data_IF_326944806523
#
_entry.id   IF_326944806523
#
_cell.length_a   1.000
_cell.length_b   1.000
_cell.length_c   1.000
_cell.angle_alpha   90.00
_cell.angle_beta   90.00
_cell.angle_gamma   90.00
#
_symmetry.space_group_name_H-M   'P 1'
#
loop_
_entity.id
_entity.type
_entity.pdbx_description
1 polymer ?
#
# COMPACT_ATOMS: atom_id res chain seq x y z
N UNK A 1 42.20 24.14 -41.30
CA UNK A 1 42.88 25.14 -40.32
C UNK A 1 42.54 24.53 -38.75
N UNK A 2 42.75 22.88 -38.78
CA UNK A 2 43.10 22.70 -37.48
C UNK A 2 43.69 23.54 -36.51
N UNK A 3 43.40 23.15 -35.28
CA UNK A 3 43.75 22.98 -34.08
C UNK A 3 43.38 22.44 -33.52
N UNK A 4 43.43 20.69 -32.85
CA UNK A 4 43.90 19.98 -32.31
C UNK A 4 44.42 20.50 -30.89
N UNK A 5 44.11 20.15 -29.21
CA UNK A 5 44.71 19.91 -28.57
C UNK A 5 44.72 18.79 -27.52
N UNK A 6 45.75 17.98 -28.05
CA UNK A 6 46.19 16.49 -27.33
C UNK A 6 47.28 16.92 -26.46
N UNK A 7 47.17 16.87 -25.08
CA UNK A 7 48.13 16.23 -24.55
C UNK A 7 48.13 16.16 -22.78
N UNK A 8 47.82 14.97 -22.05
CA UNK A 8 49.28 14.38 -21.75
C UNK A 8 49.15 13.29 -20.85
N UNK A 9 49.10 12.38 -21.05
CA UNK A 9 49.23 11.23 -19.83
C UNK A 9 50.28 11.25 -19.14
N UNK A 10 50.30 10.84 -17.74
CA UNK A 10 51.21 10.43 -16.77
C UNK A 10 50.72 9.14 -15.90
N UNK A 11 51.42 8.44 -16.40
CA UNK A 11 51.87 6.39 -16.01
C UNK A 11 52.96 6.35 -15.30
N UNK A 12 52.88 6.68 -14.16
CA UNK A 12 53.97 5.86 -13.22
C UNK A 12 53.19 4.94 -12.53
N UNK A 13 53.48 3.52 -12.47
CA UNK A 13 52.60 2.49 -11.32
C UNK A 13 53.53 2.23 -10.29
N UNK A 14 52.88 1.82 -9.26
CA UNK A 14 53.48 0.73 -8.39
C UNK A 14 52.03 0.11 -8.02
N UNK A 15 52.14 -1.40 -8.44
CA UNK A 15 51.50 -2.69 -7.92
C UNK A 15 51.65 -2.95 -6.54
N UNK A 16 50.32 -2.32 -5.59
CA UNK A 16 50.14 -2.87 -4.38
C UNK A 16 48.95 -3.59 -4.38
N UNK A 17 48.88 -5.08 -3.76
CA UNK A 17 48.18 -6.71 -3.71
C UNK A 17 47.23 -5.54 -2.77
N UNK A 18 45.96 -6.69 -3.06
CA UNK A 18 44.46 -6.54 -2.09
C UNK A 18 44.75 -5.68 -0.78
N UNK A 19 43.12 -4.94 -0.90
CA UNK A 19 42.54 -4.59 0.18
C UNK A 19 41.21 -3.41 -0.04
N UNK A 20 40.34 -4.19 -0.71
CA UNK A 20 39.02 -3.46 -1.46
C UNK A 20 38.14 -3.54 0.11
N UNK A 21 38.78 -2.77 1.24
CA UNK A 21 37.70 -1.87 1.85
C UNK A 21 36.60 -1.26 1.13
N UNK A 22 35.24 -1.91 1.06
CA UNK A 22 33.79 -1.78 0.75
C UNK A 22 33.78 -0.58 1.98
N UNK A 23 34.61 0.64 1.87
CA UNK A 23 33.77 1.88 2.83
C UNK A 23 32.48 1.84 2.06
N UNK A 24 31.64 1.67 2.52
CA UNK A 24 30.33 2.46 2.19
C UNK A 24 30.33 3.45 2.95
N UNK A 25 30.40 4.41 2.30
CA UNK A 25 30.59 5.88 2.59
C UNK A 25 29.48 6.07 3.18
N UNK A 26 27.88 5.71 4.02
CA UNK A 26 26.77 6.46 3.85
C UNK A 26 27.41 7.45 4.40
N UNK A 27 26.89 8.82 3.61
CA UNK A 27 27.29 9.98 4.06
C UNK A 27 26.46 10.64 5.35
N UNK A 28 27.33 10.29 6.40
CA UNK A 28 26.92 10.40 7.56
C UNK A 28 26.31 12.39 7.30
N UNK A 29 24.66 11.78 7.95
CA UNK A 29 24.03 13.28 7.12
C UNK A 29 24.29 14.61 8.38
N UNK A 30 24.99 15.34 8.34
CA UNK A 30 25.23 16.12 9.01
C UNK A 30 24.23 16.82 9.61
N UNK A 31 24.31 16.84 11.44
CA UNK A 31 23.16 17.35 11.95
C UNK A 31 22.55 18.33 11.38
N UNK A 32 21.22 18.22 11.31
CA UNK A 32 20.21 19.39 10.83
C UNK A 32 20.04 20.16 11.75
N UNK A 33 20.00 21.11 12.00
CA UNK A 33 19.39 22.12 12.33
C UNK A 33 17.65 22.67 12.73
N UNK A 34 17.47 22.31 11.37
CA UNK A 34 16.07 22.56 10.83
C UNK A 34 15.39 21.29 11.80
N UNK A 35 15.66 19.95 11.38
CA UNK A 35 15.67 18.74 11.73
C UNK A 35 15.67 18.64 13.98
N UNK A 36 16.26 18.85 13.89
CA UNK A 36 16.97 19.20 15.50
C UNK A 36 15.63 19.90 15.93
N UNK A 37 15.50 21.34 15.55
CA UNK A 37 14.62 22.16 15.93
C UNK A 37 13.04 21.28 15.65
N UNK A 38 12.84 20.91 14.67
CA UNK A 38 11.01 20.64 14.83
C UNK A 38 11.33 19.26 15.26
N UNK A 39 11.98 18.57 16.30
CA UNK A 39 12.19 17.28 16.85
C UNK A 39 11.79 17.97 18.15
N UNK A 40 12.70 19.02 18.90
CA UNK A 40 12.55 19.64 19.74
C UNK A 40 11.50 20.74 20.30
N UNK A 41 11.09 21.05 19.25
CA UNK A 41 9.70 21.60 19.68
C UNK A 41 8.67 21.03 19.55
N UNK A 42 8.53 19.22 19.07
CA UNK A 42 7.69 18.46 19.03
C UNK A 42 6.88 18.80 17.93
N UNK A 43 6.75 19.92 17.14
CA UNK A 43 6.40 20.15 15.93
C UNK A 43 5.68 19.09 15.47
N UNK A 44 4.14 19.20 15.53
CA UNK A 44 2.78 18.38 14.94
C UNK A 44 2.13 18.44 12.93
N UNK A 45 2.85 17.59 12.58
CA UNK A 45 2.10 18.02 10.91
C UNK A 45 0.96 18.44 10.89
N UNK A 46 0.77 19.26 10.24
CA UNK A 46 -0.55 20.00 9.84
C UNK A 46 -1.89 18.33 9.05
N UNK A 47 -2.75 18.73 9.27
CA UNK A 47 -3.81 17.67 8.98
C UNK A 47 -4.14 18.18 7.60
N UNK A 48 -4.54 16.89 6.37
CA UNK A 48 -4.58 16.77 5.31
C UNK A 48 -5.82 17.40 4.97
N UNK A 49 -5.93 18.53 4.33
CA UNK A 49 -7.23 18.97 4.07
C UNK A 49 -7.72 18.70 2.41
N UNK A 50 -9.00 17.98 1.77
CA UNK A 50 -8.76 17.90 0.31
C UNK A 50 -10.23 18.70 -0.11
N UNK A 51 -9.48 20.13 -0.42
CA UNK A 51 -10.43 20.90 -1.90
C UNK A 51 -10.68 20.34 -3.56
N UNK A 52 -10.90 19.01 -3.49
CA UNK A 52 -10.27 18.55 -5.07
C UNK A 52 -11.29 19.21 -5.61
N UNK A 53 -10.70 19.67 -7.21
CA UNK A 53 -11.38 20.50 -7.91
C UNK A 53 -11.56 19.41 -8.99
N UNK A 54 -12.45 19.35 -9.43
CA UNK A 54 -13.50 18.16 -11.05
C UNK A 54 -12.64 18.71 -11.99
N UNK A 55 -12.31 19.93 -12.16
CA UNK A 55 -11.77 20.48 -13.38
C UNK A 55 -10.71 19.80 -14.01
N UNK A 56 -9.48 19.27 -12.93
CA UNK A 56 -8.43 19.04 -13.52
C UNK A 56 -8.52 17.67 -14.30
N UNK A 57 -7.60 17.34 -15.09
CA UNK A 57 -7.41 16.25 -15.99
C UNK A 57 -7.42 14.89 -15.22
N UNK A 58 -7.66 13.76 -15.79
CA UNK A 58 -7.89 12.53 -14.84
C UNK A 58 -6.77 11.61 -15.99
N UNK A 59 -5.69 12.04 -16.06
CA UNK A 59 -4.98 10.94 -16.97
C UNK A 59 -4.02 9.81 -16.06
N UNK A 60 -4.26 8.73 -15.96
CA UNK A 60 -3.53 7.36 -15.48
C UNK A 60 -1.99 7.69 -15.34
N UNK A 61 -1.22 6.80 -14.39
CA UNK A 61 0.29 6.79 -14.30
C UNK A 61 1.11 6.23 -15.58
N UNK A 62 2.07 6.26 -16.02
CA UNK A 62 2.62 5.29 -16.89
C UNK A 62 1.56 3.43 -16.48
N UNK A 63 2.12 3.15 -15.22
CA UNK A 63 1.54 1.81 -14.25
C UNK A 63 -0.05 1.74 -14.51
N UNK A 64 -0.56 2.61 -14.69
CA UNK A 64 -2.39 2.81 -14.40
C UNK A 64 -2.37 3.46 -13.26
N UNK A 65 -3.73 3.44 -12.91
CA UNK A 65 -4.15 4.67 -11.98
C UNK A 65 -3.63 4.45 -10.94
N UNK A 66 -3.53 4.90 -9.84
CA UNK A 66 -3.22 4.87 -8.45
C UNK A 66 -1.56 4.02 -7.85
N UNK A 67 -0.92 4.20 -9.39
CA UNK A 67 0.58 3.37 -9.75
C UNK A 67 1.39 4.73 -9.78
N UNK A 68 1.93 5.86 -8.94
CA UNK A 68 2.90 6.18 -8.91
C UNK A 68 3.70 5.55 -8.51
N UNK A 69 4.89 6.37 -8.62
CA UNK A 69 6.37 5.88 -7.87
C UNK A 69 7.46 6.47 -7.24
N UNK A 70 6.25 7.68 -6.97
CA UNK A 70 7.35 8.47 -5.61
C UNK A 70 6.26 9.82 -5.91
N UNK A 71 7.15 11.12 -5.12
CA UNK A 71 6.73 12.36 -5.04
C UNK A 71 8.32 13.38 -5.24
N UNK A 72 7.99 14.02 -6.14
CA UNK A 72 8.05 15.42 -6.38
C UNK A 72 7.75 16.17 -5.59
N UNK A 73 8.78 16.95 -4.66
CA UNK A 73 9.06 18.26 -3.90
C UNK A 73 9.14 18.90 -4.63
N UNK A 74 8.30 20.48 -4.78
CA UNK A 74 8.61 21.26 -5.30
C UNK A 74 8.43 22.69 -4.50
N UNK A 75 8.84 23.67 -4.85
CA UNK A 75 8.48 25.35 -4.33
C UNK A 75 8.00 26.36 -5.38
N UNK A 76 7.20 27.17 -5.09
CA UNK A 76 6.28 28.10 -6.14
C UNK A 76 7.01 29.01 -6.48
N UNK A 77 8.47 29.16 -6.50
CA UNK A 77 9.43 30.38 -6.71
C UNK A 77 8.75 31.75 -6.18
N UNK A 78 7.55 31.91 -5.36
CA UNK A 78 7.15 32.98 -5.23
C UNK A 78 7.16 33.76 -3.99
N UNK A 79 7.69 34.75 -3.49
CA UNK A 79 7.74 34.97 -1.93
C UNK A 79 6.71 36.08 -1.38
N UNK A 80 5.77 35.88 -2.14
CA UNK A 80 5.11 37.19 -1.90
C UNK A 80 3.29 36.66 -1.97
N UNK A 81 3.20 35.21 -2.44
CA UNK A 81 1.97 34.34 -2.29
C UNK A 81 1.53 33.79 -1.50
N UNK A 82 0.24 33.46 -1.08
CA UNK A 82 -0.59 32.67 0.03
C UNK A 82 -0.88 31.43 -0.93
N UNK A 83 -0.76 30.31 -0.10
CA UNK A 83 -1.36 29.38 -0.77
C UNK A 83 -3.08 29.16 -1.71
N UNK A 84 -3.34 30.27 -0.81
CA UNK A 84 -4.66 30.53 -2.03
C UNK A 84 -4.43 30.73 -2.97
N UNK A 85 -3.79 32.15 -2.87
CA UNK A 85 -3.34 32.58 -4.46
C UNK A 85 -3.17 31.73 -5.19
N UNK A 86 -2.11 30.74 -4.77
CA UNK A 86 -1.27 29.62 -5.65
C UNK A 86 -2.17 28.94 -6.50
N UNK A 87 -3.11 28.13 -5.41
CA UNK A 87 -4.38 27.57 -5.90
C UNK A 87 -5.28 28.29 -6.85
N UNK A 88 -5.43 29.36 -6.90
CA UNK A 88 -6.43 30.11 -6.99
C UNK A 88 -6.39 30.29 -9.17
N UNK A 89 -4.86 30.72 -8.63
CA UNK A 89 -3.97 30.91 -10.00
C UNK A 89 -3.82 29.63 -10.49
N UNK A 90 -3.48 28.51 -9.75
CA UNK A 90 -3.04 27.10 -10.62
C UNK A 90 -4.68 26.68 -11.34
N UNK A 91 -5.65 26.85 -10.72
CA UNK A 91 -7.07 26.21 -11.31
C UNK A 91 -7.42 27.53 -12.32
N UNK A 92 -7.06 28.65 -12.39
CA UNK A 92 -7.62 29.46 -13.46
C UNK A 92 -6.19 28.89 -14.95
N UNK A 93 -4.98 29.03 -14.58
CA UNK A 93 -3.82 28.23 -15.50
C UNK A 93 -3.34 27.09 -15.65
N UNK A 94 -4.49 25.86 -15.01
CA UNK A 94 -4.49 24.27 -14.90
C UNK A 94 -3.77 23.70 -16.47
N UNK A 95 -3.91 24.30 -17.47
CA UNK A 95 -3.66 24.02 -18.78
C UNK A 95 -2.04 23.69 -18.96
N UNK A 96 -1.42 24.61 -18.37
CA UNK A 96 -0.01 24.81 -18.86
C UNK A 96 0.73 24.12 -17.59
N UNK A 97 0.17 24.22 -15.88
CA UNK A 97 0.80 23.20 -15.17
C UNK A 97 -0.23 23.20 -13.85
N UNK A 98 -0.59 21.87 -13.45
CA UNK A 98 -1.30 21.68 -12.23
C UNK A 98 -0.49 20.70 -11.19
N UNK A 99 -0.16 20.72 -9.73
CA UNK A 99 0.05 19.80 -9.02
C UNK A 99 -0.95 19.51 -8.40
N UNK A 100 -0.78 18.07 -7.57
CA UNK A 100 -1.73 17.44 -6.53
C UNK A 100 -2.01 18.12 -5.59
N UNK A 101 -0.95 18.84 -4.88
CA UNK A 101 -1.26 19.57 -3.40
C UNK A 101 -0.24 20.85 -3.10
N UNK A 102 -0.52 21.52 -2.31
CA UNK A 102 -0.48 22.62 -1.87
C UNK A 102 0.51 22.44 0.28
N UNK A 103 1.49 22.80 0.18
CA UNK A 103 2.00 22.89 1.89
C UNK A 103 2.50 24.49 2.24
N UNK A 104 2.25 24.65 3.47
CA UNK A 104 2.57 25.54 3.82
C UNK A 104 3.21 25.52 5.56
N UNK A 105 2.98 26.22 5.98
CA UNK A 105 3.60 26.54 7.41
C UNK A 105 2.67 26.08 8.61
N UNK A 106 1.47 25.93 7.91
CA UNK A 106 0.03 25.37 8.83
C UNK A 106 -0.94 24.62 8.27
N UNK A 107 -0.53 24.41 6.93
CA UNK A 107 -1.55 23.61 5.93
C UNK A 107 -1.11 22.46 5.29
N UNK A 108 -1.83 21.59 4.97
CA UNK A 108 -1.72 20.48 3.87
C UNK A 108 -3.03 20.43 3.07
N UNK A 109 -2.99 21.10 1.74
CA UNK A 109 -4.12 21.24 1.01
C UNK A 109 -4.20 20.18 -0.23
N UNK A 110 -4.72 19.30 -0.45
CA UNK A 110 -4.82 18.48 -1.32
C UNK A 110 -6.12 18.70 -2.50
N UNK A 111 -5.97 19.15 -3.73
CA UNK A 111 -6.54 20.05 -4.95
C UNK A 111 -7.06 18.93 -5.78
N UNK A 112 -6.06 17.92 -6.06
CA UNK A 112 -6.28 17.20 -7.40
C UNK A 112 -6.21 15.57 -7.42
N UNK A 113 -6.71 14.78 -7.62
CA UNK A 113 -7.14 12.97 -6.85
C UNK A 113 -5.29 12.44 -7.47
N UNK A 114 -4.93 12.05 -6.42
CA UNK A 114 -3.19 11.76 -6.44
C UNK A 114 -3.19 10.19 -7.05
N UNK A 115 -4.74 9.74 -7.58
CA UNK A 115 -4.67 8.44 -8.17
C UNK A 115 -4.13 8.34 -10.00
N UNK A 116 -4.28 9.71 -9.93
CA UNK A 116 -4.26 10.47 -11.63
C UNK A 116 -2.86 11.04 -11.43
N UNK A 117 -1.90 11.89 -13.15
CA UNK A 117 -1.01 12.58 -12.72
C UNK A 117 -1.50 14.02 -12.50
N UNK A 118 -0.70 14.38 -12.63
CA UNK A 118 -0.08 15.83 -12.83
C UNK A 118 0.94 16.51 -13.62
N UNK A 119 0.83 17.93 -14.19
CA UNK A 119 1.53 18.50 -14.96
C UNK A 119 2.64 19.93 -14.62
N UNK A 120 3.30 19.25 -13.78
CA UNK A 120 4.01 20.67 -12.61
C UNK A 120 5.50 19.86 -13.01
N UNK A 121 5.77 18.38 -13.66
CA UNK A 121 7.83 18.51 -13.55
C UNK A 121 7.93 18.33 -14.84
N UNK A 122 7.14 17.81 -16.07
CA UNK A 122 7.49 17.99 -17.23
C UNK A 122 6.99 16.44 -17.70
N UNK A 123 7.53 15.89 -19.06
CA UNK A 123 7.66 14.56 -19.72
C UNK A 123 9.06 13.84 -19.53
N UNK A 124 9.11 12.88 -19.01
CA UNK A 124 8.39 11.82 -18.39
C UNK A 124 8.00 11.91 -17.01
N UNK A 125 8.70 12.57 -16.12
CA UNK A 125 8.40 12.65 -14.78
C UNK A 125 6.92 12.98 -14.41
N UNK A 126 5.91 13.80 -15.21
CA UNK A 126 4.26 14.11 -15.02
C UNK A 126 3.79 12.40 -14.88
N UNK A 127 4.22 11.59 -15.83
CA UNK A 127 3.61 10.00 -15.56
C UNK A 127 3.75 9.17 -14.60
N UNK A 128 4.60 9.53 -13.48
CA UNK A 128 5.85 8.68 -12.78
C UNK A 128 5.10 9.41 -11.05
N UNK A 129 5.02 11.13 -11.35
CA UNK A 129 5.33 11.05 -9.53
C UNK A 129 3.84 11.90 -9.03
N UNK A 130 3.51 11.46 -7.68
CA UNK A 130 2.92 12.73 -7.08
C UNK A 130 3.92 14.01 -7.14
N UNK A 131 2.98 15.19 -7.46
CA UNK A 131 3.48 16.51 -7.12
C UNK A 131 3.39 17.19 -5.99
N UNK A 132 3.53 17.86 -5.38
CA UNK A 132 3.16 18.91 -4.38
C UNK A 132 3.74 20.47 -4.51
N UNK A 133 3.55 21.33 -4.24
CA UNK A 133 4.24 22.77 -4.08
C UNK A 133 4.66 23.14 -2.72
N UNK A 134 5.20 23.78 -2.51
CA UNK A 134 5.62 24.47 -1.18
C UNK A 134 5.52 26.14 -1.29
N UNK A 135 4.77 26.63 -0.55
CA UNK A 135 4.86 27.84 -0.69
C UNK A 135 5.75 28.63 0.32
N UNK A 136 6.48 29.56 -0.66
CA UNK A 136 7.36 30.88 0.53
C UNK A 136 7.21 30.79 1.70
N UNK A 137 7.44 30.45 3.18
CA UNK A 137 7.45 31.18 4.50
C UNK A 137 8.21 32.03 4.65
N UNK A 138 7.73 32.98 5.95
CA UNK A 138 8.70 34.38 6.13
C UNK A 138 9.18 34.57 7.48
N UNK A 139 8.93 33.22 8.19
CA UNK A 139 9.44 32.96 9.83
C UNK A 139 10.39 32.05 9.71
N UNK A 140 11.40 31.46 10.69
CA UNK A 140 12.04 30.80 11.40
C UNK A 140 10.81 29.51 11.62
N UNK A 141 9.91 29.99 12.45
CA UNK A 141 8.59 28.95 13.40
C UNK A 141 7.88 28.51 11.83
N UNK A 142 7.86 29.29 11.01
CA UNK A 142 6.90 28.69 9.88
C UNK A 142 7.75 28.29 8.57
N UNK A 143 9.22 27.94 8.60
CA UNK A 143 9.93 27.55 7.82
C UNK A 143 9.45 25.82 8.38
N UNK A 144 10.15 25.62 9.70
CA UNK A 144 10.17 24.61 10.28
C UNK A 144 9.01 23.84 10.53
N UNK A 145 7.30 24.08 10.28
CA UNK A 145 6.71 23.77 10.57
C UNK A 145 6.12 23.43 8.84
N UNK A 146 6.75 23.96 7.42
CA UNK A 146 6.23 23.73 6.63
C UNK A 146 7.29 22.46 6.25
N UNK A 147 8.70 22.67 6.50
CA UNK A 147 9.52 21.16 6.63
C UNK A 147 9.04 20.02 6.95
N UNK A 148 8.24 20.45 8.42
CA UNK A 148 7.41 19.00 8.77
C UNK A 148 6.69 18.46 8.17
N UNK A 149 5.78 20.00 7.52
CA UNK A 149 4.75 19.24 6.83
C UNK A 149 4.81 18.67 5.66
N UNK A 150 5.74 19.23 4.64
CA UNK A 150 6.03 18.82 3.07
C UNK A 150 6.84 16.87 3.67
N UNK A 151 7.46 16.95 4.71
CA UNK A 151 7.74 15.76 4.62
C UNK A 151 7.66 14.68 5.32
N UNK A 152 6.35 14.83 6.61
CA UNK A 152 5.19 13.95 6.32
C UNK A 152 4.17 13.75 5.71
N UNK A 153 4.45 14.82 4.96
CA UNK A 153 3.21 14.46 3.79
C UNK A 153 3.97 13.68 2.78
N UNK A 154 5.07 13.69 2.30
CA UNK A 154 5.76 12.69 1.38
C UNK A 154 5.78 11.45 2.15
N UNK A 155 5.97 11.48 3.11
CA UNK A 155 6.00 9.57 4.32
C UNK A 155 4.46 9.22 3.80
N UNK A 156 3.64 10.01 4.11
CA UNK A 156 2.10 9.81 3.96
C UNK A 156 2.00 9.27 2.71
N UNK A 157 1.86 10.09 1.54
CA UNK A 157 1.82 9.37 0.39
C UNK A 157 2.49 8.12 -0.04
N UNK A 158 4.23 7.81 0.57
CA UNK A 158 5.09 6.79 0.08
C UNK A 158 3.89 5.47 0.73
N UNK A 159 3.03 5.85 2.19
CA UNK A 159 2.33 5.01 2.79
C UNK A 159 1.20 4.41 1.81
N UNK A 160 0.49 5.24 1.60
CA UNK A 160 -0.79 5.84 0.65
C UNK A 160 -0.58 4.45 -0.87
N UNK A 161 0.31 4.60 -1.26
CA UNK A 161 0.74 4.47 -2.42
C UNK A 161 1.88 2.85 -2.33
N UNK A 162 2.18 2.24 -1.20
CA UNK A 162 2.58 0.99 -0.72
C UNK A 162 4.35 1.40 -1.49
N UNK A 163 4.86 2.51 -1.35
CA UNK A 163 6.28 2.86 -1.63
C UNK A 163 7.50 2.93 -0.77
N UNK A 164 8.46 1.90 -0.55
CA UNK A 164 9.38 2.42 0.16
C UNK A 164 10.13 4.09 -0.01
N UNK A 165 10.61 4.63 1.34
CA UNK A 165 11.61 5.80 0.89
C UNK A 165 12.72 5.13 0.38
N UNK A 166 13.01 6.10 -0.73
CA UNK A 166 14.49 5.80 -1.59
C UNK A 166 14.87 7.56 -2.08
N UNK A 167 15.86 8.18 -1.76
CA UNK A 167 16.29 9.61 -2.16
C UNK A 167 16.64 9.21 -3.96
N UNK A 168 16.23 10.06 -4.68
CA UNK A 168 16.15 10.03 -6.08
C UNK A 168 17.55 10.47 -6.29
N UNK A 169 18.50 11.93 -6.02
CA UNK A 169 18.76 12.50 -5.97
C UNK A 169 20.19 12.08 -6.34
N UNK A 170 20.98 10.43 -5.41
CA UNK A 170 21.70 10.79 -5.79
C UNK A 170 22.04 9.46 -7.54
N UNK A 171 21.14 8.92 -7.58
CA UNK A 171 21.63 8.08 -8.63
C UNK A 171 20.35 7.86 -10.11
N UNK A 172 19.84 8.60 -9.47
CA UNK A 172 18.23 9.00 -10.34
C UNK A 172 17.13 7.67 -10.33
N UNK A 173 17.19 6.75 -8.83
CA UNK A 173 16.64 5.70 -8.90
C UNK A 173 15.90 5.75 -7.28
N UNK A 174 14.36 6.18 -7.31
CA UNK A 174 14.23 6.66 -6.10
C UNK A 174 12.43 6.75 -6.29
N UNK A 175 12.13 7.03 -5.07
CA UNK A 175 10.68 7.54 -4.76
C UNK A 175 10.33 8.80 -3.97
N UNK A 176 10.96 9.78 -3.38
CA UNK A 176 11.44 10.95 -3.12
C UNK A 176 12.28 11.80 -3.99
N UNK A 177 12.05 12.83 -4.70
CA UNK A 177 12.67 13.45 -5.69
C UNK A 177 12.33 15.03 -5.05
N UNK A 178 13.66 15.86 -5.71
CA UNK A 178 12.87 17.32 -5.94
C UNK A 178 12.72 17.33 -7.51
N UNK A 179 12.25 18.72 -7.85
CA UNK A 179 12.17 18.88 -9.44
C UNK A 179 13.49 19.10 -10.17
N UNK A 180 14.69 19.64 -9.69
CA UNK A 180 15.79 19.60 -10.15
C UNK A 180 16.74 18.10 -10.00
N UNK A 181 16.08 17.01 -9.30
CA UNK A 181 16.83 15.68 -9.54
C UNK A 181 15.80 15.07 -10.69
N UNK A 182 14.65 15.50 -10.50
CA UNK A 182 13.75 14.82 -11.94
C UNK A 182 14.19 15.26 -13.54
N UNK A 183 14.53 16.71 -13.64
CA UNK A 183 15.59 17.45 -14.33
C UNK A 183 16.91 16.98 -14.98
N UNK A 184 17.91 16.34 -13.78
CA UNK A 184 18.65 16.61 -13.94
C UNK A 184 19.04 14.95 -14.71
N UNK A 185 17.89 13.48 -13.99
CA UNK A 185 18.10 12.42 -14.30
C UNK A 185 16.99 11.87 -15.59
N UNK A 186 16.11 12.85 -15.58
CA UNK A 186 14.80 11.95 -16.53
C UNK A 186 14.86 13.13 -17.51
N UNK A 187 15.15 14.57 -17.50
CA UNK A 187 14.96 15.58 -18.99
C UNK A 187 13.24 15.81 -18.50
N UNK A 188 12.60 17.02 -19.08
CA UNK A 188 11.49 17.53 -19.47
C UNK A 188 11.10 18.44 -19.11
N UNK A 189 12.47 19.53 -18.17
CA UNK A 189 12.50 20.39 -17.15
C UNK A 189 13.74 21.25 -17.02
N UNK A 190 13.98 22.54 -16.88
CA UNK A 190 15.36 22.58 -16.30
C UNK A 190 15.23 23.65 -15.13
N UNK A 191 14.07 23.37 -14.29
CA UNK A 191 13.67 23.70 -13.28
C UNK A 191 14.57 23.24 -11.66
N UNK A 192 15.02 23.60 -10.77
CA UNK A 192 15.89 23.01 -9.68
C UNK A 192 15.48 23.78 -8.66
N UNK A 193 14.11 23.65 -8.64
CA UNK A 193 13.13 23.80 -6.64
C UNK A 193 13.49 22.25 -6.54
N UNK A 194 13.05 22.07 -4.87
CA UNK A 194 13.36 23.36 -3.82
C UNK A 194 15.00 23.24 -3.63
N UNK A 195 15.38 23.40 -4.28
CA UNK A 195 17.33 22.80 -3.90
C UNK A 195 17.51 24.61 -3.35
N UNK A 196 17.43 25.61 -3.95
CA UNK A 196 17.54 26.85 -3.77
C UNK A 196 16.87 27.74 -2.84
N UNK A 197 15.70 27.29 -2.48
CA UNK A 197 15.15 28.30 -1.69
C UNK A 197 15.24 27.12 0.02
N UNK A 198 15.21 25.77 -0.34
CA UNK A 198 15.67 24.97 1.48
C UNK A 198 17.12 25.68 2.04
N UNK A 199 17.85 25.70 0.83
CA UNK A 199 19.27 26.46 1.05
C UNK A 199 19.46 27.75 1.82
N UNK A 200 18.64 28.81 1.32
CA UNK A 200 18.61 30.32 1.11
C UNK A 200 17.88 30.03 3.27
N UNK A 201 16.80 29.61 2.83
CA UNK A 201 15.59 29.85 4.28
C UNK A 201 16.50 29.12 5.35
N UNK A 202 16.69 28.02 4.91
CA UNK A 202 17.45 27.10 6.36
C UNK A 202 18.38 28.40 6.47
N UNK A 203 19.57 28.98 6.02
CA UNK A 203 20.84 29.55 5.76
C UNK A 203 19.79 30.65 6.97
N UNK A 204 19.02 31.33 6.03
CA UNK A 204 17.98 32.38 6.81
C UNK A 204 17.75 32.64 8.39
N UNK A 205 17.46 31.24 8.60
CA UNK A 205 16.66 31.19 9.76
C UNK A 205 17.09 29.99 11.05
N UNK A 206 18.16 29.56 10.56
CA UNK A 206 18.88 28.08 11.28
C UNK A 206 20.43 28.96 10.72
N UNK A 207 21.17 29.60 10.27
CA UNK A 207 22.07 29.23 10.16
C UNK A 207 22.80 28.30 9.65
N UNK A 208 22.57 27.77 8.95
CA UNK A 208 23.03 26.17 7.85
C UNK A 208 21.78 26.07 7.45
N UNK A 209 22.51 25.51 5.67
CA UNK A 209 21.39 25.48 4.33
C UNK A 209 20.62 24.09 4.27
N UNK A 210 19.51 23.80 4.65
CA UNK A 210 18.66 23.05 4.70
C UNK A 210 18.91 22.31 3.42
N UNK A 211 19.19 20.88 2.86
CA UNK A 211 19.03 20.35 1.98
C UNK A 211 17.99 19.18 2.04
N UNK A 212 18.32 18.38 0.28
CA UNK A 212 17.02 17.69 -0.26
C UNK A 212 17.35 16.38 0.90
N UNK A 213 18.98 15.95 0.96
CA UNK A 213 19.48 14.74 1.71
C UNK A 213 18.60 15.30 3.23
N UNK A 214 18.49 16.29 3.99
CA UNK A 214 18.19 16.29 5.32
C UNK A 214 16.36 16.15 5.23
N UNK A 215 16.05 17.01 4.35
CA UNK A 215 14.49 16.50 3.99
C UNK A 215 14.01 15.04 3.92
N UNK A 216 15.06 14.13 3.23
CA UNK A 216 14.87 13.11 3.13
C UNK A 216 14.80 11.55 4.45
N UNK A 217 16.13 12.45 5.36
CA UNK A 217 15.88 12.07 6.68
C UNK A 217 14.61 12.17 7.93
N UNK A 218 14.36 13.61 7.52
CA UNK A 218 12.77 14.17 8.16
C UNK A 218 11.47 12.49 7.40
N UNK A 219 12.02 12.69 6.15
CA UNK A 219 10.82 11.71 5.54
C UNK A 219 10.92 10.71 5.80
N UNK A 220 12.05 9.92 5.84
CA UNK A 220 12.41 8.75 6.49
C UNK A 220 11.67 8.31 8.14
N UNK A 221 12.01 9.09 8.92
CA UNK A 221 11.61 9.46 10.71
C UNK A 221 10.41 9.11 10.78
N UNK A 222 9.64 10.15 9.51
CA UNK A 222 8.18 10.16 9.55
C UNK A 222 7.54 8.94 9.09
N UNK A 223 8.32 8.11 8.07
CA UNK A 223 7.69 6.84 7.46
C UNK A 223 8.05 5.96 8.26
N UNK A 224 8.61 5.45 9.01
CA UNK A 224 8.76 4.55 10.16
C UNK A 224 8.71 5.16 11.53
N UNK A 225 8.06 6.00 11.71
CA UNK A 225 7.12 6.71 13.09
C UNK A 225 5.70 6.73 12.69
N UNK A 226 4.95 6.14 10.84
CA UNK A 226 4.00 5.98 11.22
C UNK A 226 3.81 4.40 11.62
N UNK A 227 3.24 4.58 12.70
CA UNK A 227 2.80 2.88 13.03
C UNK A 227 3.03 1.80 11.77
N UNK A 228 3.71 0.86 11.81
CA UNK A 228 3.63 -0.23 11.36
C UNK A 228 2.28 -0.62 12.40
N UNK A 229 0.92 0.23 11.86
CA UNK A 229 -0.38 -0.99 12.90
C UNK A 229 -0.12 -1.96 12.20
N UNK A 230 1.07 -2.91 12.68
CA UNK A 230 0.70 -3.95 13.23
C UNK A 230 -1.09 -4.25 14.01
N UNK A 231 -1.80 -4.23 13.19
CA UNK A 231 -2.89 -4.41 13.53
C UNK A 231 -3.10 -5.73 13.65
N UNK A 232 -3.86 -5.14 15.15
CA UNK A 232 -3.72 -5.96 16.33
C UNK A 232 -4.61 -7.43 15.72
N UNK A 233 -4.29 -8.15 15.58
CA UNK A 233 -4.34 -9.05 14.78
C UNK A 233 -6.15 -9.63 15.85
N UNK A 234 -7.14 -9.52 15.10
CA UNK A 234 -8.23 -9.79 15.63
C UNK A 234 -8.13 -11.59 16.05
N UNK A 235 -8.87 -11.54 16.83
CA UNK A 235 -8.96 -13.34 17.53
C UNK A 235 -10.30 -13.82 16.18
N UNK A 236 -10.25 -14.48 15.34
CA UNK A 236 -11.52 -15.08 14.50
C UNK A 236 -11.63 -16.98 15.25
N UNK A 237 -12.58 -17.27 15.30
CA UNK A 237 -13.52 -18.59 15.72
C UNK A 237 -13.39 -19.10 14.20
N UNK A 238 -13.20 -20.56 13.58
CA UNK A 238 -13.36 -20.60 12.61
C UNK A 238 -14.29 -22.02 13.06
N UNK A 239 -15.42 -22.85 12.26
CA UNK A 239 -15.68 -23.77 12.00
C UNK A 239 -16.15 -24.44 10.58
N UNK A 240 -15.68 -25.59 10.33
CA UNK A 240 -15.78 -26.32 9.07
C UNK A 240 -17.28 -26.44 9.33
N UNK A 241 -18.05 -26.21 8.06
CA UNK A 241 -19.39 -26.34 7.69
C UNK A 241 -19.59 -26.57 6.20
N UNK A 242 -20.61 -27.44 5.57
CA UNK A 242 -20.81 -27.82 4.29
C UNK A 242 -22.25 -26.98 4.34
N UNK A 243 -21.83 -25.74 3.25
CA UNK A 243 -22.42 -24.97 2.86
C UNK A 243 -22.65 -24.32 1.29
N UNK A 244 -23.82 -23.92 0.56
CA UNK A 244 -23.88 -23.23 -0.65
C UNK A 244 -23.90 -21.60 -0.18
N UNK A 245 -23.58 -20.72 -1.68
CA UNK A 245 -24.26 -19.44 -1.31
C UNK A 245 -24.24 -18.96 -2.55
N UNK A 246 -24.93 -17.82 -2.66
CA UNK A 246 -24.95 -17.15 -4.65
C UNK A 246 -23.78 -15.52 -4.54
N UNK A 247 -23.06 -15.33 -4.76
CA UNK A 247 -22.43 -14.59 -4.79
C UNK A 247 -23.60 -12.96 -5.63
N UNK A 248 -23.42 -12.38 -4.50
CA UNK A 248 -24.01 -10.89 -4.02
C UNK A 248 -23.36 -10.01 -5.15
N UNK A 249 -24.46 -9.23 -5.89
CA UNK A 249 -23.58 -7.62 -6.77
C UNK A 249 -22.39 -6.66 -5.84
N UNK A 250 -22.91 -7.12 -4.24
CA UNK A 250 -21.88 -5.98 -3.25
C UNK A 250 -20.01 -6.96 -3.75
N UNK A 251 -20.14 -7.56 -4.28
CA UNK A 251 -18.83 -8.19 -4.26
C UNK A 251 -17.52 -7.11 -4.97
N UNK A 252 -18.72 -6.22 -5.81
CA UNK A 252 -17.79 -5.29 -6.77
C UNK A 252 -16.80 -4.22 -5.58
N UNK A 253 -17.52 -3.88 -4.42
CA UNK A 253 -16.69 -3.44 -3.43
C UNK A 253 -16.20 -4.19 -2.18
N UNK A 254 -15.77 -5.54 -2.45
CA UNK A 254 -15.00 -6.38 -1.99
C UNK A 254 -13.97 -6.85 -2.67
N UNK A 255 -12.70 -7.82 -1.58
CA UNK A 255 -12.16 -8.27 -2.44
C UNK A 255 -12.46 -10.23 -2.11
N UNK A 256 -11.45 -10.50 -2.51
CA UNK A 256 -11.13 -12.16 -1.93
C UNK A 256 -9.67 -12.09 -1.41
N UNK A 257 -9.63 -13.11 -0.45
CA UNK A 257 -8.76 -13.23 0.35
C UNK A 257 -8.15 -14.52 0.49
N UNK A 258 -6.52 -14.32 0.97
CA UNK A 258 -5.90 -15.86 1.39
C UNK A 258 -6.44 -16.59 2.98
N UNK A 259 -6.55 -15.66 3.36
CA UNK A 259 -6.79 -15.60 5.16
C UNK A 259 -8.07 -14.50 5.04
N UNK A 260 -8.57 -14.57 6.26
CA UNK A 260 -9.60 -14.17 7.09
C UNK A 260 -8.74 -12.78 7.11
N UNK A 261 -9.78 -11.30 6.93
CA UNK A 261 -8.38 -10.24 7.04
C UNK A 261 -8.84 -9.66 7.95
N UNK A 262 -7.24 -9.26 8.86
CA UNK A 262 -6.59 -8.45 10.30
C UNK A 262 -6.82 -9.72 11.05
N UNK A 263 -7.15 -10.86 10.77
CA UNK A 263 -7.10 -11.75 11.68
C UNK A 263 -5.59 -12.88 11.49
N UNK A 264 -4.70 -12.62 10.44
CA UNK A 264 -3.90 -13.28 10.04
C UNK A 264 -2.91 -12.59 9.47
N UNK A 265 -1.40 -12.72 10.22
CA UNK A 265 -0.28 -11.04 9.75
C UNK A 265 -0.02 -11.29 7.33
N UNK A 266 -0.19 -12.71 7.10
CA UNK A 266 -0.17 -13.32 5.86
C UNK A 266 -1.29 -12.63 5.14
N UNK A 267 -2.57 -11.79 5.74
CA UNK A 267 -3.80 -12.07 4.95
C UNK A 267 -3.62 -11.27 3.45
N UNK A 268 -3.65 -11.35 2.40
CA UNK A 268 -3.44 -10.95 0.96
C UNK A 268 -4.83 -11.06 0.63
N UNK A 269 -5.03 -9.29 -0.30
CA UNK A 269 -6.17 -8.97 -1.40
C UNK A 269 -5.60 -10.07 -2.56
N UNK A 270 -6.96 -11.09 -3.07
CA UNK A 270 -6.67 -11.43 -4.35
C UNK A 270 -7.84 -10.92 -4.99
N UNK A 271 -7.17 -10.96 -6.47
CA UNK A 271 -8.97 -10.74 -7.55
C UNK A 271 -9.83 -11.58 -7.84
N UNK A 272 -11.26 -10.98 -8.18
CA UNK A 272 -12.08 -11.63 -8.56
C UNK A 272 -11.44 -12.42 -9.58
N UNK A 273 -10.67 -11.37 -10.72
CA UNK A 273 -10.91 -12.79 -12.41
C UNK A 273 -10.57 -13.85 -12.26
N UNK A 274 -9.60 -14.31 -11.09
CA UNK A 274 -9.31 -15.15 -10.78
C UNK A 274 -10.18 -16.95 -10.39
N UNK A 275 -11.38 -16.07 -10.40
CA UNK A 275 -12.78 -17.25 -10.25
C UNK A 275 -13.75 -16.97 -11.10
N UNK A 276 -13.39 -16.10 -11.85
CA UNK A 276 -14.41 -15.73 -12.89
C UNK A 276 -15.78 -14.88 -12.49
N UNK A 277 -16.15 -14.37 -11.87
CA UNK A 277 -16.98 -13.64 -10.90
C UNK A 277 -18.64 -13.70 -11.49
N UNK A 278 -19.73 -13.89 -11.26
CA UNK A 278 -20.63 -13.91 -11.79
C UNK A 278 -21.97 -13.83 -10.44
N UNK A 279 -22.62 -12.55 -10.47
CA UNK A 279 -23.22 -12.48 -9.36
C UNK A 279 -24.97 -13.28 -9.68
N UNK A 280 -25.19 -14.15 -8.56
CA UNK A 280 -26.01 -14.95 -8.78
C UNK A 280 -25.37 -16.72 -8.37
N UNK A 281 -24.13 -16.74 -9.37
CA UNK A 281 -23.49 -18.07 -9.38
C UNK A 281 -23.28 -18.84 -7.39
N UNK A 282 -23.57 -19.61 -7.94
CA UNK A 282 -23.63 -20.65 -6.66
C UNK A 282 -22.03 -20.89 -6.16
N UNK A 283 -21.54 -20.17 -5.21
CA UNK A 283 -20.31 -20.92 -4.24
C UNK A 283 -20.37 -22.11 -3.17
N UNK A 284 -19.37 -22.82 -2.61
CA UNK A 284 -19.51 -23.57 -2.01
C UNK A 284 -18.73 -23.11 -1.17
N UNK A 285 -18.86 -23.03 0.29
CA UNK A 285 -18.61 -23.11 1.42
C UNK A 285 -17.99 -24.07 2.49
N UNK A 286 -16.92 -24.07 2.90
CA UNK A 286 -16.18 -25.05 3.36
C UNK A 286 -16.25 -24.82 4.88
N UNK A 287 -15.73 -23.85 5.26
CA UNK A 287 -15.35 -23.18 6.68
C UNK A 287 -15.98 -21.95 6.65
N UNK A 288 -16.25 -21.21 7.75
CA UNK A 288 -16.79 -19.89 8.54
C UNK A 288 -15.79 -19.09 9.16
N UNK A 289 -15.64 -18.04 9.46
CA UNK A 289 -15.26 -17.62 10.87
C UNK A 289 -15.61 -16.00 11.23
N UNK A 290 -15.95 -16.15 12.63
CA UNK A 290 -16.27 -15.52 13.74
C UNK A 290 -15.04 -14.74 13.86
N UNK A 291 -15.25 -13.41 13.36
CA UNK A 291 -14.26 -12.47 14.51
C UNK A 291 -14.57 -11.63 15.66
N UNK A 292 -13.90 -11.51 16.34
CA UNK A 292 -14.06 -11.09 17.68
C UNK A 292 -14.73 -9.76 17.76
N UNK A 293 -14.40 -9.09 16.13
CA UNK A 293 -15.35 -7.60 16.04
C UNK A 293 -16.25 -7.68 15.52
N UNK A 294 -17.40 -9.13 15.82
CA UNK A 294 -18.56 -9.62 15.66
C UNK A 294 -18.69 -9.61 13.49
N UNK A 295 -17.70 -9.68 13.17
CA UNK A 295 -18.03 -9.81 11.62
C UNK A 295 -17.40 -10.99 11.09
N UNK A 296 -18.65 -11.64 10.65
CA UNK A 296 -18.81 -12.97 9.56
C UNK A 296 -17.88 -12.85 8.03
N UNK A 297 -17.43 -13.97 7.98
CA UNK A 297 -16.05 -14.69 6.83
C UNK A 297 -16.92 -15.94 6.08
N UNK A 298 -16.61 -15.88 5.10
CA UNK A 298 -17.07 -17.56 4.45
C UNK A 298 -15.86 -17.88 3.67
N UNK A 299 -15.04 -19.16 3.75
CA UNK A 299 -14.11 -19.74 3.00
C UNK A 299 -14.94 -20.31 2.00
N UNK A 300 -14.82 -19.58 0.51
CA UNK A 300 -15.45 -20.06 -0.94
C UNK A 300 -14.77 -20.96 -1.35
N UNK A 301 -15.38 -21.98 -2.22
CA UNK A 301 -14.56 -22.72 -3.35
C UNK A 301 -15.99 -22.44 -4.66
N UNK A 302 -14.93 -22.85 -5.38
CA UNK A 302 -15.02 -21.78 -7.25
C UNK A 302 -16.42 -22.61 -7.69
N UNK A 303 -16.43 -24.45 -7.23
CA UNK A 303 -16.85 -25.51 -7.24
C UNK A 303 -17.03 -26.93 -6.21
N UNK A 304 -17.93 -27.62 -6.65
CA UNK A 304 -17.69 -29.19 -5.30
C UNK A 304 -16.23 -29.31 -4.89
N UNK A 305 -15.70 -29.59 -5.86
CA UNK A 305 -14.31 -30.07 -5.80
C UNK A 305 -13.14 -29.25 -6.06
N UNK A 306 -13.57 -28.20 -6.05
CA UNK A 306 -11.93 -27.50 -6.10
C UNK A 306 -11.25 -27.39 -5.07
N UNK A 307 -10.16 -27.10 -5.25
CA UNK A 307 -8.58 -27.03 -4.21
C UNK A 307 -8.29 -25.16 -3.85
N UNK A 308 -9.15 -24.67 -5.11
CA UNK A 308 -8.91 -23.44 -4.92
C UNK A 308 -10.02 -22.61 -3.55
N UNK A 309 -9.61 -22.13 -2.60
CA UNK A 309 -9.89 -21.55 -1.58
C UNK A 309 -9.57 -19.88 -1.31
N UNK A 310 -10.94 -19.28 -1.25
CA UNK A 310 -10.77 -17.76 -0.70
C UNK A 310 -11.97 -17.44 0.48
N UNK A 311 -10.89 -16.90 1.11
CA UNK A 311 -12.34 -15.83 2.04
C UNK A 311 -12.53 -14.61 1.68
N UNK A 312 -14.14 -14.72 1.89
CA UNK A 312 -14.93 -13.02 1.70
C UNK A 312 -15.57 -13.22 2.91
N UNK A 313 -15.95 -11.43 2.66
CA UNK A 313 -16.59 -11.19 3.70
C UNK A 313 -17.91 -11.92 3.77
N UNK A 314 -18.67 -11.30 5.15
CA UNK A 314 -20.62 -12.52 4.34
C UNK A 314 -21.05 -11.08 3.71
N UNK A 315 -21.30 -10.15 3.80
CA UNK A 315 -21.89 -8.94 2.68
C UNK A 315 -21.48 -9.62 0.92
N UNK A 316 -20.51 -10.33 0.74
CA UNK A 316 -20.19 -11.10 -0.70
C UNK A 316 -21.34 -11.97 -0.76
N UNK A 317 -22.40 -12.80 0.55
CA UNK A 317 -22.75 -14.21 -0.44
C UNK A 317 -24.52 -13.64 0.33
N UNK A 318 -25.07 -14.65 -0.65
CA UNK A 318 -26.51 -14.04 -0.35
C UNK A 318 -27.16 -15.50 -0.24
N UNK A 319 -28.37 -15.84 -0.31
CA UNK A 319 -29.12 -17.32 -0.15
C UNK A 319 -28.03 -18.53 0.74
N UNK A 320 -27.29 -18.07 1.66
CA UNK A 320 -27.14 -18.88 2.16
C UNK A 320 -27.50 -19.98 2.89
N UNK A 321 -27.24 -21.88 2.15
CA UNK A 321 -28.09 -22.85 2.87
C UNK A 321 -27.01 -23.98 3.18
N UNK A 322 -27.26 -25.06 4.06
CA UNK A 322 -26.98 -26.11 4.17
C UNK A 322 -26.83 -27.19 2.83
N UNK A 323 -25.70 -27.33 2.66
CA UNK A 323 -25.65 -28.93 1.41
C UNK A 323 -26.03 -29.92 2.40
N UNK A 324 -27.64 -30.63 1.84
CA UNK A 324 -28.03 -32.04 2.42
C UNK A 324 -27.11 -32.47 2.23
N UNK A 325 -26.50 -33.37 3.19
CA UNK A 325 -25.76 -34.45 3.32
C UNK A 325 -26.97 -36.03 2.93
N UNK A 326 -26.88 -36.66 1.81
CA UNK A 326 -27.56 -37.73 1.34
C UNK A 326 -27.02 -38.76 2.39
N UNK A 327 -27.29 -39.20 3.53
CA UNK A 327 -26.68 -40.27 4.42
C UNK A 327 -27.55 -41.51 3.67
N UNK A 328 -26.63 -42.25 3.21
CA UNK A 328 -27.11 -43.35 2.38
C UNK A 328 -27.06 -44.35 3.19
N UNK A 329 -28.43 -44.39 3.84
CA UNK A 329 -28.88 -46.02 4.98
C UNK A 329 -28.16 -46.87 3.76
N UNK A 330 -27.42 -47.77 4.28
CA UNK A 330 -27.33 -48.92 4.29
C UNK A 330 -28.06 -49.67 5.32
N UNK A 331 -29.24 -50.10 4.70
CA UNK A 331 -29.82 -51.69 5.33
C UNK A 331 -28.68 -52.65 5.28
N UNK A 332 -28.04 -52.58 6.34
CA UNK A 332 -26.93 -54.48 6.35
C UNK A 332 -27.93 -55.60 6.85
N UNK A 333 -28.14 -56.16 5.91
CA UNK A 333 -28.54 -57.86 6.31
C UNK A 333 -27.05 -58.54 6.43
N UNK A 334 -27.34 -58.87 8.08
CA UNK A 334 -26.35 -59.72 8.28
C UNK A 334 -26.30 -61.22 7.90
N UNK A 335 -24.66 -61.11 7.25
CA UNK A 335 -24.56 -62.81 7.00
C UNK A 335 -23.30 -62.80 8.07
N UNK A 336 -23.58 -63.68 9.52
CA UNK A 336 -22.39 -64.16 10.76
C UNK A 336 -21.58 -64.84 9.93
N UNK A 337 -20.94 -65.03 10.05
CA UNK A 337 -19.42 -65.80 9.55
C UNK A 337 -18.93 -65.87 10.99
N UNK A 338 -19.24 -66.95 11.86
CA UNK A 338 -18.16 -67.21 12.77
C UNK A 338 -18.11 -68.77 12.79
N UNK A 339 -16.35 -68.57 12.47
CA UNK A 339 -15.60 -69.84 12.62
C UNK A 339 -15.44 -70.48 13.82
N UNK A 340 -16.43 -71.54 14.47
CA UNK A 340 -15.46 -72.67 15.38
C UNK A 340 -15.95 -74.04 15.07
N UNK A 341 -14.87 -75.31 14.89
CA UNK A 341 -14.43 -76.49 14.44
C UNK A 341 -15.38 -77.42 15.87
N UNK A 342 -16.17 -78.41 15.99
CA UNK A 342 -15.84 -79.83 16.27
C UNK A 342 -16.94 -80.14 17.39
N UNK A 343 -17.87 -81.54 16.99
CA UNK A 343 -18.12 -82.25 17.42
C UNK A 343 -19.07 -82.08 18.63
N UNK A 344 -20.17 -82.37 19.10
CA UNK A 344 -20.83 -84.48 18.74
C UNK A 344 -21.92 -84.31 18.76
N UNK A 345 -23.13 -85.18 17.96
CA UNK A 345 -24.47 -86.02 18.34
C UNK A 345 -25.14 -85.18 18.95
N UNK A 346 -26.57 -85.89 17.96
CA UNK A 346 -27.52 -86.40 18.18
C UNK A 346 -28.86 -85.64 19.06
N UNK A 347 -30.02 -85.86 18.44
CA UNK A 347 -31.41 -86.14 18.39
C UNK A 347 -32.19 -84.93 19.83
N UNK A 348 -33.76 -84.48 19.06
CA UNK A 348 -34.65 -85.14 19.03
C UNK A 348 -35.52 -83.99 19.13
N UNK A 349 -36.88 -83.70 18.69
CA UNK A 349 -38.16 -83.74 19.08
C UNK A 349 -38.72 -82.10 19.28
N UNK A 350 -39.42 -82.16 18.92
CA UNK A 350 -40.97 -81.31 19.04
C UNK A 350 -40.77 -80.04 19.17
N UNK A 351 -41.60 -78.97 18.83
CA UNK A 351 -43.25 -78.55 19.16
C UNK A 351 -42.88 -77.13 20.54
N UNK A 352 -43.73 -76.27 20.69
CA UNK A 352 -45.15 -76.05 20.70
C UNK A 352 -45.15 -74.54 20.64
N UNK A 353 -45.49 -73.92 20.06
CA UNK A 353 -46.95 -72.79 20.31
C UNK A 353 -47.10 -72.21 21.28
N UNK A 354 -47.75 -71.10 20.81
CA UNK A 354 -48.43 -69.80 21.73
C UNK A 354 -47.56 -69.11 22.61
N UNK A 355 -48.52 -67.98 22.61
CA UNK A 355 -49.51 -66.86 22.28
C UNK A 355 -49.42 -65.63 23.27
N UNK A 356 -49.91 -64.90 22.27
CA UNK A 356 -51.17 -63.72 22.60
C UNK A 356 -51.25 -63.07 23.66
N UNK A 357 -50.67 -61.31 23.72
CA UNK A 357 -51.33 -60.47 24.81
C UNK A 357 -50.58 -59.11 24.82
N UNK A 358 -50.76 -58.04 24.43
CA UNK A 358 -51.54 -57.17 24.70
C UNK A 358 -51.84 -56.48 25.79
N UNK A 359 -50.39 -55.81 25.82
CA UNK A 359 -51.15 -54.22 26.16
C UNK A 359 -49.93 -52.86 25.79
#
# INVERSE_FOLDING_TARGET
MHKIVLTTLATLGAAGIFGLSTSTTTASAATSKVNSYISSKNITPAKITKSIWNGFPKYKYRHGKGKPEGVVVHETANPSSTIYNEIAYMKNNYQNAFVHSFVDGSRIINIANTDYLAWGVGSPGNSRFVQFEQVEVHSKSAFAHEVANAAWYTAYLLKEYNLKPNDAAYDGKGTVWSHGSVASHLGGSTHTDPVGYYSATGKKYFGQGYTMAMFYQMVKKYYNGFSTSHTKLVNATYTSVNKQAKLSSKYKSYYLYNHVKGSNKNATKQSWSKISPKVGKTYYIDMTAKKSTGSMWYRIRPSKNSTKRYWVYSGNLTSIKDVATTTATATSASVESSSASSSSTSADSSSVTSSSGSN
#
